data_IF_009857271322
#
_entry.id   IF_009857271322
#
_cell.length_a   1.000
_cell.length_b   1.000
_cell.length_c   1.000
_cell.angle_alpha   90.00
_cell.angle_beta   90.00
_cell.angle_gamma   90.00
#
_symmetry.space_group_name_H-M   'P 1'
#
loop_
_entity.id
_entity.type
_entity.pdbx_description
1 polymer ?
#
# COMPACT_ATOMS: atom_id res chain seq x y z
N UNK A 1 -8.96 -27.97 -1.52
CA UNK A 1 -9.30 -26.92 -2.46
C UNK A 1 -8.69 -25.92 -1.98
N UNK A 2 -7.09 -25.56 -2.18
CA UNK A 2 -6.88 -24.21 -1.37
C UNK A 2 -7.64 -22.82 -1.97
N UNK A 3 -8.28 -21.90 -1.34
CA UNK A 3 -9.04 -20.66 -1.64
C UNK A 3 -7.95 -19.71 -1.38
N UNK A 4 -7.63 -18.82 -2.79
CA UNK A 4 -6.77 -17.93 -2.69
C UNK A 4 -7.48 -16.89 -1.99
N UNK A 5 -7.07 -16.24 -1.46
CA UNK A 5 -7.25 -14.92 -0.39
C UNK A 5 -6.40 -13.71 -1.19
N UNK A 6 -7.29 -12.21 -1.34
CA UNK A 6 -6.41 -10.98 -1.35
C UNK A 6 -6.39 -10.54 0.48
N UNK A 7 -5.24 -10.19 0.74
CA UNK A 7 -5.18 -9.28 1.99
C UNK A 7 -4.70 -8.03 1.39
N UNK A 8 -5.29 -7.14 1.70
CA UNK A 8 -5.27 -5.36 1.22
C UNK A 8 -4.67 -4.81 2.24
N UNK A 9 -4.31 -3.79 2.44
CA UNK A 9 -4.06 -2.50 3.46
C UNK A 9 -4.49 -1.53 3.08
N UNK A 10 -5.14 -1.12 3.31
CA UNK A 10 -5.87 0.40 3.46
C UNK A 10 -5.12 1.82 3.81
N UNK A 11 -5.56 2.98 3.49
CA UNK A 11 -4.67 4.06 4.08
C UNK A 11 -3.06 4.35 3.53
N UNK A 12 -2.45 3.94 2.33
CA UNK A 12 -1.07 3.63 2.03
C UNK A 12 -1.05 5.32 1.73
N UNK A 13 -0.17 6.05 2.33
CA UNK A 13 0.15 7.70 2.09
C UNK A 13 -0.71 8.82 3.11
N UNK A 14 -1.45 8.13 4.18
CA UNK A 14 -2.21 9.15 5.15
C UNK A 14 -1.39 9.79 6.32
N UNK A 15 -0.32 8.55 6.88
CA UNK A 15 0.72 9.08 7.65
C UNK A 15 1.94 8.42 7.64
N UNK A 16 2.63 8.97 8.32
CA UNK A 16 4.80 8.54 8.03
C UNK A 16 4.39 7.30 8.60
N UNK A 17 3.78 6.82 9.56
CA UNK A 17 3.73 5.64 10.61
C UNK A 17 2.79 4.69 9.73
N UNK A 18 1.55 4.85 9.26
CA UNK A 18 0.74 3.67 8.36
C UNK A 18 1.68 3.55 7.34
N UNK A 19 2.33 4.31 6.30
CA UNK A 19 2.79 3.71 5.49
C UNK A 19 4.30 3.17 5.49
N UNK A 20 4.77 3.87 6.56
CA UNK A 20 6.10 2.48 7.21
C UNK A 20 5.37 0.96 7.39
N UNK A 21 4.29 0.82 8.50
CA UNK A 21 4.03 -0.67 8.47
C UNK A 21 3.10 -1.25 7.15
N UNK A 22 2.75 -0.54 6.32
CA UNK A 22 2.11 -1.24 5.16
C UNK A 22 3.22 -1.44 4.47
N UNK A 23 4.46 -1.00 4.06
CA UNK A 23 5.79 -1.06 3.55
C UNK A 23 6.31 -2.54 4.32
N UNK A 24 6.47 -2.30 5.38
CA UNK A 24 6.80 -4.04 6.09
C UNK A 24 6.29 -4.70 5.49
N UNK A 25 5.33 -4.84 5.70
CA UNK A 25 3.99 -6.21 6.04
C UNK A 25 4.46 -6.16 4.64
N UNK A 26 4.32 -5.24 3.21
CA UNK A 26 4.42 -6.28 1.81
C UNK A 26 5.87 -6.76 1.52
N UNK A 27 6.74 -5.98 2.17
CA UNK A 27 8.15 -6.69 2.14
C UNK A 27 8.10 -7.76 2.80
N UNK A 28 7.76 -8.05 3.43
CA UNK A 28 7.83 -9.54 4.53
C UNK A 28 6.72 -10.64 3.36
N UNK A 29 5.82 -10.20 2.67
CA UNK A 29 5.05 -10.83 2.12
C UNK A 29 3.67 -10.82 2.42
N UNK A 30 3.56 -10.30 3.72
CA UNK A 30 2.28 -10.39 4.56
C UNK A 30 0.92 -10.27 3.85
N UNK A 31 1.11 -9.11 3.26
CA UNK A 31 0.14 -7.94 2.33
C UNK A 31 -0.20 -8.43 0.71
N UNK A 32 -1.02 -8.83 0.01
CA UNK A 32 -0.65 -9.11 -1.35
C UNK A 32 -1.27 -7.62 -1.99
N UNK A 33 -1.13 -6.32 -1.11
CA UNK A 33 -1.40 -5.00 -1.79
C UNK A 33 -2.05 -4.29 -0.42
N UNK A 34 -1.79 -2.87 -1.28
CA UNK A 34 -2.84 -1.54 -0.44
C UNK A 34 -2.85 -0.39 -1.69
N UNK A 35 -4.44 0.08 -0.93
CA UNK A 35 -4.87 1.59 -1.42
C UNK A 35 -4.14 2.62 -1.32
N UNK A 36 -4.13 3.18 -1.92
CA UNK A 36 -3.46 4.89 -1.26
C UNK A 36 -4.40 5.73 -1.48
N UNK A 37 -3.85 6.76 -0.30
CA UNK A 37 -4.45 8.13 -0.35
C UNK A 37 -3.86 9.26 -0.66
N UNK A 38 -3.87 8.93 -2.36
CA UNK A 38 -2.61 10.25 -3.00
C UNK A 38 -3.23 11.62 -2.59
N UNK A 39 -4.23 12.50 -1.81
CA UNK A 39 -4.53 13.77 -1.69
C UNK A 39 -3.55 14.40 -0.65
N UNK A 40 -3.28 13.50 0.13
CA UNK A 40 -2.19 14.38 0.73
C UNK A 40 -1.04 14.82 0.37
N UNK A 41 -0.43 15.74 0.98
CA UNK A 41 0.59 16.55 0.89
C UNK A 41 2.13 15.75 0.52
N UNK A 42 2.29 14.40 1.44
CA UNK A 42 3.22 13.46 0.88
C UNK A 42 3.40 12.58 0.42
N UNK A 43 2.33 12.35 -0.33
CA UNK A 43 1.79 11.52 -1.54
C UNK A 43 3.09 11.42 -2.41
N UNK A 44 3.39 12.71 -3.23
CA UNK A 44 4.74 12.44 -3.96
C UNK A 44 5.97 11.69 -3.27
N UNK A 45 6.13 11.32 -2.11
CA UNK A 45 7.28 10.90 -1.56
C UNK A 45 6.67 9.27 -1.36
N UNK A 46 5.63 9.20 -0.84
CA UNK A 46 5.45 8.20 -0.37
C UNK A 46 5.28 7.01 -1.72
N UNK A 47 4.83 7.78 -2.94
CA UNK A 47 4.67 6.83 -4.49
C UNK A 47 5.66 6.80 -4.93
N UNK A 48 6.72 7.04 -4.53
CA UNK A 48 8.27 7.21 -4.81
C UNK A 48 8.82 5.25 -3.84
N UNK A 49 8.46 5.56 -2.09
CA UNK A 49 8.88 4.97 -1.84
C UNK A 49 7.74 3.01 -2.40
N UNK A 50 6.92 3.47 -2.53
CA UNK A 50 6.03 1.88 -2.95
C UNK A 50 6.19 1.47 -4.71
N UNK A 51 6.86 2.22 -5.39
CA UNK A 51 7.18 1.97 -6.74
C UNK A 51 7.73 1.15 -6.45
N UNK A 52 8.91 0.41 -5.90
CA UNK A 52 9.87 -0.57 -6.03
C UNK A 52 8.96 -1.81 -6.11
N UNK A 53 7.75 -2.18 -5.08
CA UNK A 53 6.64 -3.15 -4.47
C UNK A 53 5.49 -3.16 -5.62
N UNK A 54 5.88 -2.12 -7.07
CA UNK A 54 4.76 -2.56 -8.05
C UNK A 54 5.29 -4.06 -9.01
N UNK A 55 4.13 -4.61 -8.99
CA UNK A 55 4.21 -5.81 -9.70
C UNK A 55 4.45 -6.86 -8.58
N UNK A 56 4.66 -6.72 -7.54
CA UNK A 56 5.41 -8.09 -6.26
C UNK A 56 3.92 -7.80 -5.82
N UNK A 57 3.30 -6.75 -5.45
CA UNK A 57 2.05 -6.61 -4.64
C UNK A 57 1.09 -5.66 -5.62
N UNK A 58 -0.46 -6.00 -5.06
CA UNK A 58 -1.16 -4.81 -5.63
C UNK A 58 -1.20 -3.64 -5.11
N UNK A 59 -1.35 -2.12 -6.15
CA UNK A 59 -1.25 -1.18 -5.32
C UNK A 59 -2.73 -0.38 -6.02
N UNK A 60 -3.75 -0.28 -5.33
CA UNK A 60 -4.77 0.55 -5.67
C UNK A 60 -4.81 1.97 -5.46
N UNK A 61 -5.96 3.13 -5.96
CA UNK A 61 -6.00 3.93 -5.27
C UNK A 61 -7.40 4.25 -4.12
N UNK A 62 -7.05 4.89 -3.15
CA UNK A 62 -7.81 5.09 -2.53
C UNK A 62 -8.69 6.14 -2.25
N UNK A 63 -10.07 6.27 -3.06
CA UNK A 63 -11.09 6.80 -3.07
C UNK A 63 -11.56 7.75 -2.04
N UNK A 64 -11.35 9.06 -1.59
CA UNK A 64 -11.68 9.45 -0.38
C UNK A 64 -12.22 11.46 -0.61
N UNK A 65 -13.37 11.58 0.11
CA UNK A 65 -14.10 12.90 0.02
C UNK A 65 -13.83 14.31 0.74
#
# INVERSE_FOLDING_TARGET
>A
MTRRIRLIADDYGLAPGVSAGILDLLDRGRLTGTSCMTGFPEWAKEAERIKPLCGRAAVGLHLTL
#
